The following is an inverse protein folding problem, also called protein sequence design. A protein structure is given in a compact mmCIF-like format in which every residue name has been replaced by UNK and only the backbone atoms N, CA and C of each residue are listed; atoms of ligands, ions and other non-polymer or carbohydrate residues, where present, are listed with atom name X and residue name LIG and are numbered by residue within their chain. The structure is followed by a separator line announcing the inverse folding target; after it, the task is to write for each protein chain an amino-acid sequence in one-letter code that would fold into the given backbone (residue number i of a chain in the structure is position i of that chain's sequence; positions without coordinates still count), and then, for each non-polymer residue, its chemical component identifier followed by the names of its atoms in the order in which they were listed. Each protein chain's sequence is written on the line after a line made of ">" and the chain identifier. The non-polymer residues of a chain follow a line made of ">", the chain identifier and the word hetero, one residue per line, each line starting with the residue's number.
data_IF_605652690702
#
_entry.id   IF_605652690702
#
_cell.length_a   1.000
_cell.length_b   1.000
_cell.length_c   1.000
_cell.angle_alpha   90.00
_cell.angle_beta   90.00
_cell.angle_gamma   90.00
#
_symmetry.space_group_name_H-M   'P 1'
#
loop_
_entity.id
_entity.type
_entity.pdbx_description
1 polymer ?
#
# COMPACT_ATOMS: atom_id res chain seq x y z
N UNK A 1 -1.21 1.19 6.19
CA UNK A 1 -1.24 0.40 5.44
C UNK A 1 -2.34 0.49 4.44
N UNK A 2 -3.94 0.08 4.94
CA UNK A 2 -4.97 -0.03 4.12
C UNK A 2 -5.50 1.19 3.52
N UNK A 3 -5.70 1.75 4.40
CA UNK A 3 -5.72 3.48 3.91
C UNK A 3 -4.82 4.29 2.90
N UNK A 4 -3.72 4.15 3.34
CA UNK A 4 -2.96 3.99 2.36
C UNK A 4 -3.19 3.92 0.80
N UNK A 5 -3.46 2.70 0.79
CA UNK A 5 -3.80 1.84 -0.49
C UNK A 5 -4.82 2.46 -0.61
N UNK A 6 -5.96 2.55 -0.43
CA UNK A 6 -6.91 3.13 -0.82
C UNK A 6 -7.02 4.37 -1.51
N UNK A 7 -6.02 5.54 -0.59
CA UNK A 7 -5.96 7.01 -1.30
C UNK A 7 -4.66 7.11 -2.37
N UNK A 8 -4.07 5.94 -2.32
CA UNK A 8 -2.91 5.90 -3.61
C UNK A 8 -3.14 5.66 -4.31
N UNK A 9 -3.58 4.15 -4.59
CA UNK A 9 -3.70 2.81 -5.03
C UNK A 9 -5.04 2.86 -5.72
N UNK A 10 -5.93 4.34 -5.22
CA UNK A 10 -7.92 3.58 -5.98
C UNK A 10 -8.22 2.52 -5.58
N UNK A 11 -7.96 1.66 -4.47
CA UNK A 11 -8.43 0.75 -4.04
C UNK A 11 -9.78 1.04 -3.48
N UNK A 12 -11.09 0.63 -3.68
CA UNK A 12 -12.08 0.60 -2.91
C UNK A 12 -12.13 -0.34 -1.51
N UNK A 13 -12.89 -0.23 -0.74
CA UNK A 13 -13.26 -1.10 0.20
C UNK A 13 -13.62 -2.66 -0.24
N UNK A 14 -12.83 -3.51 0.08
CA UNK A 14 -13.36 -4.95 -0.34
C UNK A 14 -12.48 -4.90 -1.95
N UNK A 15 -12.01 -4.46 -2.43
CA UNK A 15 -11.73 -4.23 -3.99
C UNK A 15 -10.50 -5.25 -3.81
N UNK A 16 -9.61 -4.60 -2.59
CA UNK A 16 -8.29 -5.78 -2.58
C UNK A 16 -8.38 -7.56 -2.31
N UNK A 17 -9.24 -8.05 -1.50
CA UNK A 17 -10.03 -9.13 -0.87
C UNK A 17 -10.78 -9.68 -2.33
N UNK A 18 -11.18 -9.05 -3.62
CA UNK A 18 -11.05 -9.95 -4.90
C UNK A 18 -10.41 -10.48 -5.53
N UNK A 19 -8.98 -9.79 -5.33
CA UNK A 19 -7.79 -9.78 -6.03
C UNK A 19 -7.20 -11.24 -5.87
N UNK A 20 -6.50 -12.00 -6.70
CA UNK A 20 -5.83 -13.37 -6.68
C UNK A 20 -4.68 -12.84 -5.09
N UNK A 21 -4.53 -14.01 -4.65
CA UNK A 21 -3.64 -14.30 -3.40
C UNK A 21 -2.09 -13.78 -3.60
N UNK A 22 -1.78 -13.64 -4.94
CA UNK A 22 -0.67 -13.28 -5.35
C UNK A 22 -0.29 -11.64 -5.56
N UNK A 23 -1.52 -11.08 -5.66
CA UNK A 23 -1.81 -9.55 -5.95
C UNK A 23 -1.75 -9.05 -4.70
N UNK A 24 -2.42 -9.28 -4.20
CA UNK A 24 -2.74 -9.40 -2.35
C UNK A 24 -1.48 -9.01 -1.96
N UNK A 25 -0.76 -9.79 -2.08
CA UNK A 25 0.94 -10.20 -1.39
C UNK A 25 1.79 -9.19 -2.20
N UNK A 26 1.77 -9.02 -3.17
CA UNK A 26 2.77 -8.14 -4.27
C UNK A 26 2.54 -6.55 -3.66
N UNK A 27 0.58 -6.13 -3.45
CA UNK A 27 0.60 -4.70 -3.12
C UNK A 27 1.06 -4.05 -1.79
N UNK A 28 0.71 -5.50 -0.98
CA UNK A 28 0.88 -5.49 0.55
C UNK A 28 2.67 -5.17 0.63
N UNK A 29 3.77 -5.65 0.09
CA UNK A 29 4.91 -5.50 -0.32
C UNK A 29 5.37 -4.47 -0.39
N UNK A 30 4.65 -4.00 -1.48
CA UNK A 30 5.15 -2.47 -2.13
C UNK A 30 4.39 -1.14 -1.42
N UNK A 31 3.36 -1.42 -0.80
CA UNK A 31 3.06 -0.71 0.05
C UNK A 31 3.64 -0.22 1.18
N UNK A 32 4.39 -1.81 1.71
CA UNK A 32 5.34 -1.25 3.23
C UNK A 32 6.71 -0.61 2.57
N UNK A 33 7.21 -0.84 1.30
CA UNK A 33 8.53 -0.08 0.68
C UNK A 33 8.22 1.06 0.64
N UNK A 34 6.86 1.56 0.18
CA UNK A 34 6.53 3.02 -0.48
C UNK A 34 6.13 4.14 0.77
N UNK A 35 5.86 3.35 2.42
CA UNK A 35 5.58 4.04 3.47
C UNK A 35 6.90 4.03 4.14
N UNK A 36 7.67 3.01 4.30
CA UNK A 36 9.38 3.32 5.05
C UNK A 36 9.87 4.57 3.96
N UNK A 37 10.03 4.29 2.70
CA UNK A 37 10.53 5.55 1.72
C UNK A 37 10.05 6.97 1.93
N UNK A 38 8.60 7.30 2.58
CA UNK A 38 8.33 8.29 2.83
C UNK A 38 8.13 8.56 4.10
N UNK A 39 8.41 7.75 5.12
CA UNK A 39 8.90 8.10 6.15
C UNK A 39 10.44 8.04 6.44
N UNK A 40 11.23 8.01 5.82
CA UNK A 40 12.54 8.49 5.63
C UNK A 40 12.97 9.72 5.14
N UNK A 41 11.70 9.96 3.99
CA UNK A 41 12.03 11.33 4.08
C UNK A 41 11.40 12.68 4.74
N UNK A 42 10.12 12.51 5.31
CA UNK A 42 9.71 12.93 6.80
C UNK A 42 10.53 13.38 7.67
N UNK A 43 11.99 12.24 7.70
CA UNK A 43 12.61 12.54 9.27
C UNK A 43 13.98 13.37 8.71
N UNK A 44 13.88 13.64 7.80
CA UNK A 44 15.46 14.36 7.23
C UNK A 44 14.85 15.68 6.61
N UNK A 45 13.65 16.07 6.94
CA UNK A 45 13.02 17.18 6.60
C UNK A 45 13.16 18.29 7.92
#
# INVERSE_FOLDING_TARGET
>A
MLHFMWVRHHLLPGDFWKLPRGEQLFLLASTEIELEAGDGARKEG
#
